data_IF_673887848117
#
_entry.id   IF_673887848117
#
_cell.length_a   1.000
_cell.length_b   1.000
_cell.length_c   1.000
_cell.angle_alpha   90.00
_cell.angle_beta   90.00
_cell.angle_gamma   90.00
#
_symmetry.space_group_name_H-M   'P 1'
#
loop_
_entity.id
_entity.type
_entity.pdbx_description
1 polymer ?
#
# COMPACT_ATOMS: atom_id res chain seq x y z
N UNK A 1 -71.54 51.97 -39.68
CA UNK A 1 -71.64 53.07 -38.60
C UNK A 1 -71.62 52.43 -37.65
N UNK A 2 -70.73 52.37 -36.52
CA UNK A 2 -69.73 51.84 -35.28
C UNK A 2 -70.28 51.89 -34.52
N UNK A 3 -70.34 51.43 -33.84
CA UNK A 3 -70.65 51.57 -32.17
C UNK A 3 -70.11 49.82 -31.08
N UNK A 4 -69.09 49.78 -30.48
CA UNK A 4 -68.79 48.85 -29.95
C UNK A 4 -69.08 48.80 -28.45
N UNK A 5 -69.73 48.50 -27.96
CA UNK A 5 -70.17 48.37 -26.25
C UNK A 5 -68.72 47.78 -25.25
N UNK A 6 -69.07 47.90 -24.07
CA UNK A 6 -68.45 47.76 -23.24
C UNK A 6 -67.03 46.00 -22.80
N UNK A 7 -66.03 46.29 -22.52
CA UNK A 7 -65.28 45.59 -21.26
C UNK A 7 -65.95 44.14 -20.44
N UNK A 8 -65.66 43.19 -21.10
CA UNK A 8 -65.01 42.20 -19.77
C UNK A 8 -63.89 42.44 -19.12
N UNK A 9 -65.04 42.44 -17.59
CA UNK A 9 -63.56 42.48 -16.71
C UNK A 9 -63.66 41.16 -16.37
N UNK A 10 -61.93 41.45 -16.62
CA UNK A 10 -61.27 40.10 -15.73
C UNK A 10 -60.56 39.73 -14.89
N UNK A 11 -61.89 38.94 -13.83
CA UNK A 11 -62.10 39.06 -12.93
C UNK A 11 -60.50 38.02 -12.19
N UNK A 12 -59.81 38.55 -11.33
CA UNK A 12 -58.73 37.88 -11.07
C UNK A 12 -59.01 36.88 -9.43
N UNK A 13 -58.81 35.97 -9.74
CA UNK A 13 -59.19 34.37 -8.83
C UNK A 13 -57.84 34.62 -7.77
N UNK A 14 -57.94 34.70 -6.56
CA UNK A 14 -56.75 34.18 -6.04
C UNK A 14 -56.18 33.08 -6.02
N UNK A 15 -54.80 32.46 -6.04
CA UNK A 15 -54.62 31.14 -6.31
C UNK A 15 -54.11 31.63 -4.36
N UNK A 16 -55.25 30.31 -4.11
CA UNK A 16 -54.66 30.09 -2.34
C UNK A 16 -53.54 28.92 -2.21
N UNK A 17 -52.14 29.34 -1.42
CA UNK A 17 -51.23 28.13 -2.05
C UNK A 17 -51.81 26.66 -0.87
N UNK A 18 -51.63 25.42 -1.84
CA UNK A 18 -52.19 24.67 -0.68
C UNK A 18 -51.66 23.99 0.13
N UNK A 19 -51.90 23.77 1.50
CA UNK A 19 -51.16 23.46 2.81
C UNK A 19 -51.52 21.98 2.72
N UNK A 20 -50.36 21.39 2.21
CA UNK A 20 -50.20 20.00 2.04
C UNK A 20 -48.68 19.78 2.10
N UNK A 21 -47.80 20.06 2.93
CA UNK A 21 -46.60 19.90 3.10
C UNK A 21 -46.26 19.08 4.77
N UNK A 22 -47.05 19.46 5.63
CA UNK A 22 -46.46 19.66 6.88
C UNK A 22 -46.23 18.34 7.13
N UNK A 23 -47.08 17.22 7.05
CA UNK A 23 -47.13 15.74 7.88
C UNK A 23 -45.64 15.00 7.21
N UNK A 24 -45.25 15.44 6.00
CA UNK A 24 -43.80 14.63 5.41
C UNK A 24 -42.60 15.43 5.88
N UNK A 25 -42.79 16.70 5.94
CA UNK A 25 -41.77 17.58 7.02
C UNK A 25 -41.60 17.51 8.02
N UNK A 26 -42.42 17.20 9.09
CA UNK A 26 -42.39 16.73 10.17
C UNK A 26 -41.73 15.02 10.34
N UNK A 27 -42.43 14.07 9.37
CA UNK A 27 -42.13 12.87 9.50
C UNK A 27 -40.22 13.19 9.52
N UNK A 28 -40.42 13.66 8.50
CA UNK A 28 -38.14 13.76 8.19
C UNK A 28 -37.90 14.41 9.09
N UNK A 29 -38.55 15.63 9.80
CA UNK A 29 -37.34 16.48 10.92
C UNK A 29 -37.30 15.05 12.30
N UNK A 30 -38.66 14.44 12.42
CA UNK A 30 -38.49 13.32 13.99
C UNK A 30 -37.83 12.74 13.47
N UNK A 31 -37.46 11.81 12.29
CA UNK A 31 -36.16 10.60 11.67
C UNK A 31 -34.79 11.04 11.70
N UNK A 32 -35.08 12.80 11.42
CA UNK A 32 -33.74 13.36 11.73
C UNK A 32 -33.33 13.70 13.04
N UNK A 33 -34.07 13.89 13.67
CA UNK A 33 -34.15 14.07 15.08
C UNK A 33 -34.11 12.80 15.84
N UNK A 34 -34.25 11.91 15.99
CA UNK A 34 -34.09 10.86 15.96
C UNK A 34 -33.00 9.63 15.69
N UNK A 35 -32.45 10.21 14.69
CA UNK A 35 -30.87 9.98 14.08
C UNK A 35 -30.33 10.54 14.87
N UNK A 36 -30.07 11.80 15.02
CA UNK A 36 -29.38 12.49 16.19
C UNK A 36 -29.25 12.29 17.13
N UNK A 37 -30.69 11.62 18.07
CA UNK A 37 -30.98 11.09 19.24
C UNK A 37 -30.29 9.65 19.49
N UNK A 38 -30.04 9.05 18.48
CA UNK A 38 -29.53 7.83 18.16
C UNK A 38 -28.02 7.84 18.33
N UNK A 39 -27.75 8.98 17.92
CA UNK A 39 -25.66 9.21 17.68
C UNK A 39 -25.75 9.81 19.43
N UNK A 40 -26.00 10.74 19.79
CA UNK A 40 -26.07 11.11 21.32
C UNK A 40 -25.82 9.90 22.40
N UNK A 41 -27.10 8.30 22.48
CA UNK A 41 -27.82 8.00 23.70
C UNK A 41 -26.82 6.50 23.17
N UNK A 42 -26.22 6.51 21.85
CA UNK A 42 -25.42 5.73 21.99
C UNK A 42 -23.93 6.29 22.71
N UNK A 43 -23.60 5.19 23.90
CA UNK A 43 -22.38 5.36 24.47
C UNK A 43 -21.55 5.59 23.81
N UNK A 44 -20.44 6.44 23.70
CA UNK A 44 -19.71 6.39 22.99
C UNK A 44 -18.74 6.02 24.54
N UNK A 45 -18.29 4.82 24.68
CA UNK A 45 -17.81 4.11 25.52
C UNK A 45 -15.99 5.08 25.64
N UNK A 46 -15.74 5.42 26.94
CA UNK A 46 -14.74 5.96 27.16
C UNK A 46 -13.90 5.03 26.67
N UNK A 47 -12.98 5.16 25.53
CA UNK A 47 -11.76 3.90 25.65
C UNK A 47 -11.51 3.84 27.00
N UNK A 48 -11.00 2.46 27.04
CA UNK A 48 -10.42 2.42 28.23
C UNK A 48 -8.94 2.94 27.84
N UNK A 49 -8.37 3.99 29.29
CA UNK A 49 -7.03 4.38 28.89
C UNK A 49 -6.22 3.04 29.00
N UNK A 50 -5.98 2.31 28.00
CA UNK A 50 -5.14 1.90 28.20
C UNK A 50 -3.88 2.53 27.85
N UNK A 51 -2.91 2.46 29.11
CA UNK A 51 -1.67 3.01 29.39
C UNK A 51 -1.00 1.91 28.15
N UNK A 52 0.00 2.96 27.90
CA UNK A 52 0.84 2.62 26.45
C UNK A 52 1.55 1.39 27.00
N UNK A 53 0.95 0.21 27.19
CA UNK A 53 1.23 -1.18 27.38
C UNK A 53 1.65 -1.65 25.78
N UNK A 54 3.07 -1.44 25.37
CA UNK A 54 4.15 -1.75 24.98
C UNK A 54 4.06 -2.96 23.72
N UNK A 55 2.78 -2.48 22.82
CA UNK A 55 2.66 -3.11 21.02
C UNK A 55 4.01 -2.57 19.81
N UNK A 56 4.64 -2.04 20.67
CA UNK A 56 6.00 -1.68 19.79
C UNK A 56 7.00 -2.66 20.06
N UNK A 57 7.04 -3.27 21.55
CA UNK A 57 8.16 -4.28 22.16
C UNK A 57 6.98 -5.71 21.50
N UNK A 58 6.03 -5.95 20.66
CA UNK A 58 5.57 -7.39 20.30
C UNK A 58 6.47 -7.74 19.22
N UNK A 59 6.58 -6.22 18.19
CA UNK A 59 7.40 -6.60 16.99
C UNK A 59 9.04 -6.98 17.12
N UNK A 60 9.45 -6.05 18.60
CA UNK A 60 10.55 -6.32 19.05
C UNK A 60 10.95 -7.55 19.32
N UNK A 61 9.85 -8.53 20.25
CA UNK A 61 10.45 -9.76 20.97
C UNK A 61 9.97 -10.85 19.57
N UNK A 62 10.00 -10.66 18.38
CA UNK A 62 9.63 -11.54 17.65
C UNK A 62 10.59 -11.63 16.66
N UNK A 63 12.00 -11.36 16.79
CA UNK A 63 13.02 -11.60 16.38
C UNK A 63 14.32 -11.12 17.09
N UNK A 64 14.70 -11.78 18.13
CA UNK A 64 16.19 -11.72 19.02
C UNK A 64 16.93 -12.97 18.14
N UNK A 65 16.46 -13.89 17.89
CA UNK A 65 17.43 -15.05 17.21
C UNK A 65 17.25 -15.18 16.07
N UNK A 66 16.58 -14.11 15.23
CA UNK A 66 16.84 -14.16 13.87
C UNK A 66 17.92 -12.61 13.62
N UNK A 67 18.18 -12.13 14.25
CA UNK A 67 19.46 -11.21 13.76
C UNK A 67 20.69 -11.91 13.58
N UNK A 68 20.89 -12.61 12.58
CA UNK A 68 22.27 -13.29 12.40
C UNK A 68 22.68 -12.19 10.91
N UNK A 69 23.59 -10.98 11.03
CA UNK A 69 24.39 -10.56 9.83
C UNK A 69 23.44 -9.89 9.24
N UNK A 70 22.84 -8.71 8.61
CA UNK A 70 22.76 -8.44 7.49
C UNK A 70 23.94 -7.47 7.91
N UNK A 71 25.54 -7.65 6.58
CA UNK A 71 26.34 -7.19 6.57
C UNK A 71 25.93 -6.35 5.64
N UNK A 72 26.29 -4.82 6.34
CA UNK A 72 26.18 -2.99 5.66
C UNK A 72 27.19 -3.14 4.84
N UNK A 73 26.86 -2.88 2.96
CA UNK A 73 27.83 -2.20 2.51
C UNK A 73 27.81 -0.81 1.67
N UNK A 74 29.20 -0.02 1.96
CA UNK A 74 29.20 1.15 1.89
C UNK A 74 29.18 1.57 0.45
N UNK A 75 28.80 2.39 -0.56
CA UNK A 75 29.18 2.44 -1.67
C UNK A 75 28.84 3.35 -2.53
N UNK A 76 29.94 3.82 -3.29
CA UNK A 76 30.39 5.05 -3.95
C UNK A 76 29.06 5.67 -5.27
N UNK A 77 29.00 6.48 -5.68
CA UNK A 77 27.69 7.48 -5.84
C UNK A 77 27.92 8.54 -7.31
N UNK A 78 27.92 7.35 -8.63
CA UNK A 78 28.39 7.81 -9.96
C UNK A 78 26.88 7.41 -11.09
N UNK A 79 26.34 6.91 -10.61
CA UNK A 79 25.17 7.00 -11.61
C UNK A 79 23.57 6.68 -10.77
N UNK A 80 22.82 7.80 -10.76
CA UNK A 80 21.96 7.29 -9.55
C UNK A 80 20.73 6.65 -10.24
N UNK A 81 20.93 5.02 -9.86
CA UNK A 81 19.76 4.22 -9.89
C UNK A 81 18.56 3.78 -9.66
N UNK A 82 18.52 4.56 -8.84
CA UNK A 82 16.91 5.00 -7.78
C UNK A 82 16.68 6.16 -7.79
N UNK A 83 15.61 6.32 -9.44
CA UNK A 83 15.01 7.63 -9.38
C UNK A 83 13.62 7.55 -8.85
N UNK A 84 13.08 7.43 -7.50
CA UNK A 84 12.02 7.28 -7.28
C UNK A 84 11.16 8.36 -7.33
N UNK A 85 11.47 10.05 -7.68
CA UNK A 85 11.37 11.04 -7.54
C UNK A 85 10.30 11.20 -5.96
N UNK A 86 8.92 11.47 -6.28
CA UNK A 86 7.98 11.23 -4.78
C UNK A 86 7.01 10.18 -4.45
N UNK A 87 7.55 8.85 -4.79
CA UNK A 87 6.88 8.19 -4.13
C UNK A 87 7.66 6.53 -4.36
N UNK A 88 7.29 5.42 -3.92
CA UNK A 88 8.11 4.07 -3.91
C UNK A 88 7.88 4.33 -5.59
N UNK A 89 9.17 2.71 -5.60
CA UNK A 89 9.05 2.43 -6.85
C UNK A 89 9.59 1.07 -6.61
N UNK A 90 8.99 -0.01 -6.91
CA UNK A 90 9.43 -1.70 -7.36
C UNK A 90 10.77 -1.30 -8.64
N UNK A 91 11.96 -1.98 -7.93
CA UNK A 91 12.94 -1.93 -9.10
C UNK A 91 12.74 -3.76 -9.27
N UNK A 92 13.09 -3.62 -10.79
CA UNK A 92 12.98 -5.41 -11.31
C UNK A 92 14.36 -5.80 -11.89
N UNK A 93 15.11 -6.50 -12.32
CA UNK A 93 15.48 -7.09 -13.03
C UNK A 93 15.29 -8.08 -13.64
N UNK A 94 14.61 -8.26 -14.82
CA UNK A 94 14.15 -9.23 -15.88
C UNK A 94 14.73 -9.87 -17.33
N UNK A 95 14.77 -10.49 -17.48
CA UNK A 95 15.21 -11.31 -18.86
C UNK A 95 13.45 -11.95 -19.25
N UNK A 96 13.66 -11.52 -20.47
CA UNK A 96 12.78 -11.87 -21.62
C UNK A 96 12.82 -11.71 -23.06
N UNK A 97 12.49 -12.95 -23.52
CA UNK A 97 12.84 -13.30 -25.13
C UNK A 97 14.68 -13.12 -25.00
N UNK A 98 15.56 -13.65 -23.96
CA UNK A 98 16.72 -13.29 -23.65
C UNK A 98 17.26 -12.34 -23.87
N UNK A 99 16.40 -11.09 -23.75
CA UNK A 99 16.95 -9.93 -23.64
C UNK A 99 16.82 -9.12 -22.33
N UNK A 100 17.98 -8.65 -21.50
CA UNK A 100 18.32 -8.01 -20.20
C UNK A 100 17.39 -7.00 -20.01
N UNK A 101 16.48 -6.48 -19.01
CA UNK A 101 15.84 -5.12 -18.89
C UNK A 101 15.50 -4.81 -17.61
N UNK A 102 16.13 -3.84 -17.20
CA UNK A 102 15.86 -3.05 -15.64
C UNK A 102 14.42 -2.09 -15.85
N UNK A 103 13.52 -2.51 -14.98
CA UNK A 103 12.44 -2.09 -14.79
C UNK A 103 12.30 -1.53 -13.24
N UNK A 104 11.51 -0.45 -13.15
CA UNK A 104 11.02 0.68 -12.59
C UNK A 104 9.63 1.09 -12.65
N UNK A 105 8.76 0.31 -11.34
CA UNK A 105 7.51 0.62 -11.54
C UNK A 105 6.64 1.38 -10.55
N UNK A 106 5.44 2.10 -10.53
CA UNK A 106 4.92 2.63 -9.25
C UNK A 106 5.05 1.64 -8.39
N UNK A 107 5.27 1.61 -7.07
CA UNK A 107 5.10 1.01 -6.03
C UNK A 107 3.95 1.71 -4.81
N UNK A 108 3.13 0.84 -4.64
CA UNK A 108 1.84 1.39 -3.83
C UNK A 108 2.21 0.66 -2.39
N UNK A 109 2.43 1.71 -1.14
CA UNK A 109 2.71 1.02 0.11
C UNK A 109 1.97 1.41 0.97
N UNK A 110 2.01 0.33 2.36
CA UNK A 110 0.84 1.07 3.67
C UNK A 110 1.94 0.77 5.21
N UNK A 111 1.98 1.95 5.43
CA UNK A 111 2.67 1.92 7.13
C UNK A 111 1.37 1.19 8.16
N UNK A 112 0.48 0.86 7.65
CA UNK A 112 -0.59 0.63 8.81
C UNK A 112 -0.70 -0.55 8.87
N UNK A 113 -0.55 -1.55 8.30
CA UNK A 113 -0.33 -2.98 8.23
C UNK A 113 0.25 -3.38 9.08
N UNK A 114 -0.93 -4.37 10.03
CA UNK A 114 -0.64 -5.33 11.08
C UNK A 114 0.40 -6.23 11.20
N UNK A 115 0.31 -6.97 9.83
CA UNK A 115 1.39 -8.20 9.86
C UNK A 115 1.88 -8.73 8.18
N UNK A 116 2.68 -9.75 8.57
CA UNK A 116 2.70 -10.23 6.88
C UNK A 116 1.78 -10.46 6.17
N UNK A 117 0.28 -11.03 6.83
CA UNK A 117 -1.09 -11.88 6.48
C UNK A 117 -1.70 -10.31 6.09
N UNK A 118 -1.61 -9.17 6.41
CA UNK A 118 -3.02 -8.15 6.51
C UNK A 118 -2.89 -8.16 5.06
N UNK A 119 -4.59 -7.91 4.86
CA UNK A 119 -4.66 -7.89 3.59
C UNK A 119 -4.67 -6.56 3.00
N UNK A 120 -4.95 -5.64 3.59
CA UNK A 120 -4.62 -3.95 3.11
C UNK A 120 -3.02 -3.82 2.64
N UNK A 121 -2.17 -5.23 2.71
CA UNK A 121 -1.05 -4.69 1.81
C UNK A 121 -1.32 -4.98 0.21
N UNK A 122 -0.54 -3.29 -0.03
CA UNK A 122 -0.97 -3.51 -1.23
C UNK A 122 -0.14 -4.17 -2.28
N UNK A 123 -0.54 -5.23 -3.30
CA UNK A 123 0.49 -6.06 -4.49
C UNK A 123 0.68 -5.87 -5.94
N UNK A 124 1.99 -5.92 -6.03
CA UNK A 124 2.37 -5.70 -7.09
C UNK A 124 2.74 -7.08 -8.48
N UNK A 125 2.51 -6.90 -9.48
CA UNK A 125 2.61 -8.11 -10.25
C UNK A 125 3.42 -8.34 -11.10
N UNK A 126 4.65 -8.84 -10.92
CA UNK A 126 5.91 -9.07 -12.25
C UNK A 126 5.65 -10.34 -12.95
N UNK A 127 5.26 -9.91 -14.23
CA UNK A 127 5.52 -11.30 -15.19
C UNK A 127 6.70 -10.92 -16.15
N UNK A 128 7.42 -12.23 -15.58
CA UNK A 128 8.24 -12.21 -16.39
C UNK A 128 9.17 -13.74 -17.46
N UNK A 129 9.91 -14.14 -17.64
CA UNK A 129 10.23 -15.50 -18.45
C UNK A 129 11.45 -16.09 -16.82
N UNK A 130 11.84 -14.69 -16.64
CA UNK A 130 13.35 -14.96 -15.49
C UNK A 130 14.05 -13.64 -14.97
N UNK A 131 13.02 -13.53 -13.70
CA UNK A 131 13.13 -12.48 -12.80
C UNK A 131 14.49 -12.70 -11.77
N UNK A 132 15.85 -11.91 -12.37
CA UNK A 132 16.98 -12.11 -11.50
C UNK A 132 17.35 -11.09 -10.39
N UNK A 133 16.22 -9.99 -10.57
CA UNK A 133 16.50 -9.23 -9.09
C UNK A 133 15.28 -8.67 -9.04
N UNK A 134 15.03 -8.40 -7.50
CA UNK A 134 13.54 -7.32 -6.83
C UNK A 134 14.26 -6.32 -5.94
N UNK A 135 13.49 -5.62 -6.24
CA UNK A 135 14.38 -4.40 -5.48
C UNK A 135 13.11 -3.59 -5.03
N UNK A 136 13.44 -2.48 -4.23
CA UNK A 136 12.67 -1.16 -4.30
C UNK A 136 13.56 0.08 -4.40
N UNK A 137 13.06 1.15 -4.44
CA UNK A 137 13.45 2.62 -4.60
C UNK A 137 12.55 3.62 -3.66
N UNK A 138 13.24 3.90 -2.44
CA UNK A 138 12.65 4.55 -1.29
C UNK A 138 12.07 6.48 -2.35
N UNK A 139 11.33 7.23 -1.92
CA UNK A 139 11.07 8.31 -2.39
C UNK A 139 11.84 9.31 -1.80
N UNK A 140 12.42 10.23 -2.57
CA UNK A 140 13.64 11.05 -2.13
C UNK A 140 13.29 11.96 -0.66
N UNK A 141 11.91 11.76 0.04
CA UNK A 141 11.44 12.48 1.22
C UNK A 141 11.81 11.87 2.19
N UNK A 142 12.44 10.76 1.77
CA UNK A 142 13.02 9.39 3.23
C UNK A 142 14.35 10.55 3.64
N UNK A 143 15.31 11.41 3.05
CA UNK A 143 16.36 11.84 2.81
C UNK A 143 17.87 11.03 2.71
N UNK A 144 18.65 11.75 2.43
CA UNK A 144 20.12 11.02 2.22
C UNK A 144 20.73 10.06 3.43
N UNK A 145 21.39 9.16 3.23
CA UNK A 145 21.81 8.21 4.23
C UNK A 145 20.83 7.39 4.97
N UNK A 146 19.71 7.43 4.64
CA UNK A 146 18.91 6.41 5.43
C UNK A 146 19.09 4.98 5.09
N UNK A 147 19.65 4.70 6.26
CA UNK A 147 20.17 2.66 6.54
C UNK A 147 18.74 1.69 6.30
N UNK A 148 18.58 1.01 6.02
CA UNK A 148 17.15 0.66 5.72
C UNK A 148 17.80 -1.01 6.24
N UNK A 149 16.38 -1.40 7.14
CA UNK A 149 16.04 -2.70 6.99
C UNK A 149 15.38 -3.48 6.34
N UNK A 150 15.49 -4.61 6.12
CA UNK A 150 14.41 -4.88 5.06
C UNK A 150 14.11 -6.38 5.61
N UNK A 151 12.40 -6.78 5.77
CA UNK A 151 12.69 -8.51 6.07
C UNK A 151 11.62 -8.89 4.95
N UNK A 152 11.44 -10.08 4.60
CA UNK A 152 10.54 -10.76 3.44
C UNK A 152 10.53 -11.80 3.61
N UNK A 153 8.97 -12.24 3.51
CA UNK A 153 8.21 -13.47 3.56
C UNK A 153 7.97 -13.81 2.16
N UNK A 154 7.69 -15.76 1.83
CA UNK A 154 7.09 -15.88 1.21
C UNK A 154 5.80 -16.36 1.42
N UNK A 155 4.93 -16.16 0.87
CA UNK A 155 3.57 -16.59 1.35
C UNK A 155 3.06 -18.08 0.58
N UNK A 156 3.03 -19.02 1.69
CA UNK A 156 2.95 -20.26 0.64
C UNK A 156 1.46 -20.87 0.85
N UNK A 157 0.79 -20.96 -0.21
CA UNK A 157 -0.43 -21.33 -0.38
C UNK A 157 -1.41 -21.89 0.88
N UNK A 158 -0.53 -22.83 1.48
CA UNK A 158 -1.33 -23.53 2.35
C UNK A 158 -0.77 -23.89 3.69
N UNK A 159 0.75 -22.97 3.69
CA UNK A 159 1.57 -23.14 4.67
C UNK A 159 1.65 -22.11 5.24
N UNK A 160 1.19 -20.59 5.24
CA UNK A 160 1.69 -19.32 5.96
C UNK A 160 3.02 -18.60 5.53
N UNK A 161 3.10 -17.79 6.23
CA UNK A 161 4.36 -17.18 5.71
C UNK A 161 5.93 -17.50 5.97
N UNK A 162 6.39 -17.51 5.35
CA UNK A 162 7.79 -18.70 5.46
C UNK A 162 8.96 -17.39 5.26
N UNK A 163 9.39 -17.15 6.57
CA UNK A 163 10.33 -16.13 6.71
C UNK A 163 11.73 -16.12 5.66
N UNK A 164 12.57 -15.07 4.43
CA UNK A 164 13.12 -15.45 3.98
C UNK A 164 14.49 -14.52 3.95
N UNK A 165 15.49 -15.21 4.01
CA UNK A 165 17.09 -14.25 4.05
C UNK A 165 17.42 -13.52 2.73
N UNK A 166 17.36 -12.46 2.79
CA UNK A 166 17.44 -11.40 1.65
C UNK A 166 19.00 -11.04 0.90
N UNK A 167 19.63 -11.57 0.06
CA UNK A 167 20.94 -10.98 0.03
C UNK A 167 20.71 -10.24 -0.97
N UNK A 168 22.23 -8.96 -0.94
CA UNK A 168 21.78 -7.74 -1.87
C UNK A 168 22.26 -8.46 -2.81
N UNK A 169 21.98 -7.89 -4.12
CA UNK A 169 22.21 -8.29 -5.33
C UNK A 169 24.01 -7.49 -5.84
N UNK A 170 24.90 -8.34 -5.62
CA UNK A 170 26.05 -7.38 -6.12
C UNK A 170 26.34 -6.10 -7.21
N UNK A 171 26.89 -5.41 -7.43
CA UNK A 171 26.59 -4.74 -8.54
C UNK A 171 25.63 -3.69 -9.69
N UNK A 172 24.15 -4.03 -8.27
CA UNK A 172 22.95 -3.51 -8.76
C UNK A 172 22.37 -2.73 -7.89
N UNK A 173 23.29 -2.17 -7.04
CA UNK A 173 22.21 -1.59 -5.79
C UNK A 173 21.97 -0.34 -6.10
N UNK A 174 20.80 0.29 -6.30
CA UNK A 174 19.99 1.36 -5.90
C UNK A 174 20.61 2.63 -5.59
N UNK A 175 21.67 3.14 -5.43
CA UNK A 175 21.95 4.28 -4.79
C UNK A 175 21.65 4.47 -2.87
N UNK A 176 21.83 5.39 -2.27
CA UNK A 176 21.28 5.39 -0.97
C UNK A 176 19.82 5.11 -0.90
N UNK A 177 19.12 5.29 -1.78
CA UNK A 177 17.54 5.42 -1.37
C UNK A 177 16.94 4.29 -1.74
N UNK A 178 17.67 2.83 -2.45
CA UNK A 178 17.05 1.96 -2.48
C UNK A 178 17.63 0.65 -1.92
N UNK A 179 17.41 -0.91 -2.11
CA UNK A 179 18.10 -2.19 -2.57
C UNK A 179 17.53 -3.14 -3.61
N UNK A 180 18.75 -3.93 -3.77
CA UNK A 180 18.11 -5.03 -4.79
C UNK A 180 18.57 -6.56 -4.21
N UNK A 181 17.61 -7.19 -4.32
CA UNK A 181 18.08 -8.70 -3.70
C UNK A 181 18.03 -9.48 -4.58
N UNK A 182 19.03 -10.49 -4.51
CA UNK A 182 19.21 -11.73 -5.55
C UNK A 182 17.96 -12.37 -4.69
N UNK A 183 18.03 -13.59 -5.81
CA UNK A 183 16.57 -14.73 -5.65
C UNK A 183 17.17 -15.46 -4.23
N UNK A 184 16.07 -15.67 -3.60
CA UNK A 184 16.27 -16.47 -2.52
C UNK A 184 17.05 -17.77 -2.57
N UNK A 185 17.92 -18.17 -1.88
CA UNK A 185 19.23 -19.43 -1.48
C UNK A 185 17.87 -20.28 -1.37
N UNK A 186 16.99 -21.54 -2.00
CA UNK A 186 16.64 -21.96 -0.78
C UNK A 186 17.73 -23.01 0.05
N UNK A 187 17.57 -23.59 1.28
CA UNK A 187 18.28 -24.70 1.62
C UNK A 187 18.17 -26.07 1.47
N UNK A 188 19.47 -26.38 0.46
CA UNK A 188 19.53 -27.43 0.18
C UNK A 188 19.86 -27.69 -1.71
N UNK A 189 18.90 -26.05 -2.48
CA UNK A 189 19.04 -26.00 -3.83
C UNK A 189 20.50 -25.41 -4.34
N UNK A 190 21.07 -25.68 -5.06
CA UNK A 190 22.03 -25.01 -5.68
C UNK A 190 22.15 -24.14 -6.78
N UNK A 191 21.70 -22.73 -6.10
CA UNK A 191 21.84 -21.72 -7.15
C UNK A 191 20.64 -21.45 -8.09
N UNK A 192 19.70 -21.18 -7.44
CA UNK A 192 18.45 -20.49 -7.85
C UNK A 192 19.26 -18.99 -8.70
N UNK A 193 18.75 -18.75 -9.92
CA UNK A 193 19.27 -17.81 -10.38
C UNK A 193 18.16 -16.97 -11.03
N UNK A 194 17.20 -17.30 -10.79
CA UNK A 194 15.67 -16.35 -10.55
C UNK A 194 14.57 -16.74 -9.30
N UNK A 195 14.09 -15.48 -9.07
CA UNK A 195 13.43 -15.38 -7.80
C UNK A 195 12.20 -16.20 -9.06
N UNK A 196 11.74 -17.37 -7.38
CA UNK A 196 10.50 -18.16 -8.16
C UNK A 196 9.33 -18.03 -8.22
N UNK A 197 8.46 -18.34 -9.21
CA UNK A 197 7.17 -18.04 -9.07
C UNK A 197 6.27 -18.31 -7.57
N UNK A 198 5.59 -17.16 -7.33
CA UNK A 198 5.23 -16.59 -6.22
C UNK A 198 4.35 -15.52 -5.61
N UNK A 199 3.74 -15.38 -4.16
CA UNK A 199 3.38 -14.48 -3.62
C UNK A 199 4.39 -14.24 -2.38
N UNK A 200 5.20 -12.84 -2.71
CA UNK A 200 6.21 -11.85 -1.47
C UNK A 200 5.45 -11.01 -0.69
N UNK A 201 5.74 -10.96 0.49
CA UNK A 201 5.83 -9.91 1.31
C UNK A 201 6.79 -9.32 1.95
N UNK A 202 7.19 -7.96 1.70
CA UNK A 202 8.14 -7.11 2.26
C UNK A 202 7.70 -5.86 3.14
N UNK A 203 8.28 -5.98 4.29
CA UNK A 203 8.76 -4.78 5.02
C UNK A 203 10.03 -3.99 4.96
N UNK A 204 9.82 -3.09 5.40
CA UNK A 204 10.93 -1.94 4.42
C UNK A 204 10.94 -0.96 5.80
N UNK A 205 12.13 -0.71 6.72
CA UNK A 205 12.04 0.28 7.58
C UNK A 205 13.36 0.84 8.02
N UNK A 206 13.49 2.04 8.25
CA UNK A 206 14.12 2.93 8.43
C UNK A 206 15.02 2.80 9.88
N UNK A 207 16.24 2.64 9.70
CA UNK A 207 17.36 2.00 11.02
C UNK A 207 17.48 3.63 11.88
N UNK A 208 16.86 4.86 11.95
CA UNK A 208 18.18 5.78 12.05
C UNK A 208 16.36 6.65 12.56
N UNK A 209 15.50 6.51 11.65
CA UNK A 209 14.20 7.45 12.52
C UNK A 209 12.87 6.46 12.56
N UNK A 210 11.88 6.00 13.28
CA UNK A 210 10.88 5.30 13.35
C UNK A 210 10.01 5.22 12.32
N UNK A 211 10.45 6.29 10.99
CA UNK A 211 9.29 5.96 9.82
C UNK A 211 9.96 6.14 8.91
N UNK A 212 9.50 5.61 7.46
CA UNK A 212 8.82 4.70 7.26
C UNK A 212 8.62 3.42 7.35
N UNK A 213 7.97 2.90 8.15
CA UNK A 213 7.62 0.96 8.21
C UNK A 213 6.99 1.75 6.45
N UNK A 214 7.13 0.47 5.41
CA UNK A 214 6.45 0.59 4.32
C UNK A 214 6.15 -1.22 4.01
N UNK A 215 5.09 -1.71 4.15
CA UNK A 215 4.66 -2.92 3.26
C UNK A 215 4.31 -2.89 2.14
N UNK A 216 4.79 -4.09 1.50
CA UNK A 216 3.71 -4.15 -0.05
C UNK A 216 4.10 -5.86 -0.09
N UNK A 217 3.64 -5.94 -1.02
CA UNK A 217 3.47 -7.79 -1.86
C UNK A 217 4.06 -7.26 -3.11
N UNK A 218 4.55 -8.67 -3.42
CA UNK A 218 4.95 -9.01 -4.93
C UNK A 218 4.70 -10.03 -5.35
N UNK A 219 3.78 -10.43 -6.39
CA UNK A 219 3.63 -11.76 -7.04
C UNK A 219 4.30 -11.82 -8.49
N UNK A 220 5.17 -12.66 -8.10
CA UNK A 220 5.88 -13.28 -9.66
C UNK A 220 5.15 -14.55 -10.16
N UNK A 221 4.86 -14.18 -11.31
CA UNK A 221 5.02 -14.78 -12.49
C UNK A 221 5.74 -15.38 -13.79
N UNK A 222 5.85 -16.86 -13.45
CA UNK A 222 6.59 -17.09 -14.63
C UNK A 222 6.17 -17.25 -16.07
N UNK A 223 6.45 -16.48 -16.95
CA UNK A 223 5.92 -16.27 -18.29
C UNK A 223 7.00 -17.29 -19.13
N UNK A 224 6.11 -18.34 -19.57
CA UNK A 224 6.97 -19.34 -20.67
C UNK A 224 6.66 -18.74 -22.26
N UNK A 225 8.07 -18.68 -22.61
CA UNK A 225 8.70 -18.70 -24.08
C UNK A 225 7.58 -18.88 -24.77
N UNK A 226 6.37 -18.25 -25.74
CA UNK A 226 5.94 -19.28 -26.85
C UNK A 226 7.35 -19.40 -27.73
N UNK A 227 7.30 -20.83 -28.47
CA UNK A 227 7.80 -20.87 -29.44
C UNK A 227 7.10 -20.91 -30.36
#
# INVERSE_FOLDING_TARGET
MTMPGPGTTTELRPVTPRRGGDRRLARAVALLAMALAVAVVKPWGTPPVATPSTSVEAVARMSADALVAASQPRIDATVDRCYAGLAWRLFTIQRDFGRFARWLQRLDTTATASGVLDPSIPTIEVVSEETEGLGFCAPYRAGPDVAWTVMAWRIEPFGGPVPMVLEPLPDEIPTDHGAVFAPPVSPGAAGVRFWPAGHFVFLVASTTNQTPVAWFGVDVEARTARR
#
